data_IF_257676624278
#
_entry.id   IF_257676624278
#
_cell.length_a   1.000
_cell.length_b   1.000
_cell.length_c   1.000
_cell.angle_alpha   90.00
_cell.angle_beta   90.00
_cell.angle_gamma   90.00
#
_symmetry.space_group_name_H-M   'P 1'
#
loop_
_entity.id
_entity.type
_entity.pdbx_description
1 polymer ?
#
# COMPACT_ATOMS: atom_id res chain seq x y z
N UNK A 1 -9.13 0.73 3.29
CA UNK A 1 -8.64 1.51 2.77
C UNK A 1 -8.00 1.15 1.17
N UNK A 2 -8.55 2.34 0.17
CA UNK A 2 -8.15 1.79 -1.11
C UNK A 2 -6.63 2.33 -1.68
N UNK A 3 -5.99 1.95 -2.38
CA UNK A 3 -4.76 2.58 -3.08
C UNK A 3 -4.71 2.20 -4.42
N UNK A 4 -4.59 3.40 -5.05
CA UNK A 4 -4.76 3.56 -6.62
C UNK A 4 -3.17 3.72 -6.88
N UNK A 5 -2.45 2.86 -8.00
CA UNK A 5 -1.41 3.94 -9.02
C UNK A 5 -1.91 4.06 -10.03
N UNK A 6 -1.90 5.66 -10.59
CA UNK A 6 -2.28 6.18 -11.62
C UNK A 6 -1.52 5.45 -13.31
N UNK A 7 -0.61 4.77 -13.34
CA UNK A 7 0.00 3.87 -14.66
C UNK A 7 -0.57 2.47 -14.12
N UNK A 8 -1.28 1.94 -13.07
CA UNK A 8 -1.67 0.56 -13.23
C UNK A 8 -2.69 0.18 -13.13
N UNK A 9 -3.69 1.43 -12.68
CA UNK A 9 -5.21 1.34 -12.76
C UNK A 9 -5.94 0.96 -13.50
N UNK A 10 -5.74 1.70 -14.84
CA UNK A 10 -6.70 0.59 -16.25
C UNK A 10 -6.33 -0.72 -16.30
N UNK A 11 -5.30 -1.65 -15.92
CA UNK A 11 -4.82 -2.58 -16.10
C UNK A 11 -5.20 -3.67 -14.91
N UNK A 12 -5.52 -3.06 -13.93
CA UNK A 12 -4.94 -3.79 -12.46
C UNK A 12 -6.32 -3.75 -11.34
N UNK A 13 -6.49 -2.00 -11.22
CA UNK A 13 -8.04 -1.31 -10.73
C UNK A 13 -7.06 -1.18 -9.43
N UNK A 14 -7.27 -0.49 -8.28
CA UNK A 14 -7.35 -0.82 -7.32
C UNK A 14 -7.19 -1.52 -6.37
N UNK A 15 -6.30 -1.36 -5.34
CA UNK A 15 -6.07 -2.16 -4.28
C UNK A 15 -6.91 -1.79 -2.92
N UNK A 16 -7.45 -2.61 -2.18
CA UNK A 16 -8.11 -2.87 -1.02
C UNK A 16 -6.95 -2.90 0.27
N UNK A 17 -6.39 -2.70 1.19
CA UNK A 17 -5.82 -2.88 2.97
C UNK A 17 -6.71 -2.58 3.75
N UNK A 18 -6.15 -3.84 4.60
CA UNK A 18 -6.63 -2.72 5.87
C UNK A 18 -5.88 -1.80 6.91
N UNK A 19 -6.30 -1.32 7.34
CA UNK A 19 -5.85 -0.12 7.81
C UNK A 19 -4.92 -0.10 9.33
N UNK A 20 -5.02 -1.33 9.96
CA UNK A 20 -4.43 -2.17 10.99
C UNK A 20 -2.88 -2.78 10.18
N UNK A 21 -3.30 -3.04 8.78
CA UNK A 21 -1.76 -3.49 8.59
C UNK A 21 -0.92 -2.75 8.07
N UNK A 22 -1.46 -1.23 7.02
CA UNK A 22 -1.23 -0.44 6.70
C UNK A 22 0.15 0.48 8.10
N UNK A 23 -0.81 0.30 9.33
CA UNK A 23 0.06 1.06 10.23
C UNK A 23 0.99 0.23 10.79
N UNK A 24 0.98 -1.22 10.70
CA UNK A 24 2.05 -1.78 10.73
C UNK A 24 3.17 -1.72 10.26
N UNK A 25 2.86 -1.60 8.55
CA UNK A 25 4.07 -1.67 8.17
C UNK A 25 4.92 -0.06 8.50
N UNK A 26 4.10 1.22 7.71
CA UNK A 26 4.14 2.07 7.88
C UNK A 26 4.25 3.56 8.79
N UNK A 27 3.55 2.95 10.38
CA UNK A 27 3.83 3.32 11.27
C UNK A 27 1.93 3.73 11.34
N UNK A 28 1.87 5.06 11.87
CA UNK A 28 0.10 5.49 12.44
C UNK A 28 0.65 6.93 11.70
N UNK A 29 -0.09 7.03 10.49
CA UNK A 29 0.48 8.37 9.86
C UNK A 29 -1.04 8.38 9.07
N UNK A 30 -1.32 9.75 8.31
CA UNK A 30 -2.12 10.18 7.79
C UNK A 30 -1.64 9.74 6.18
N UNK A 31 -3.19 9.85 5.62
CA UNK A 31 -3.44 9.16 3.96
C UNK A 31 -2.58 10.12 3.29
N UNK A 32 -2.32 11.27 3.65
CA UNK A 32 -1.33 12.08 2.14
C UNK A 32 0.40 11.86 2.71
N UNK A 33 0.35 11.13 3.90
CA UNK A 33 2.29 10.65 4.27
C UNK A 33 2.15 9.04 4.05
N UNK A 34 0.99 8.50 4.13
CA UNK A 34 0.62 7.12 3.41
C UNK A 34 0.93 7.08 1.58
N UNK A 35 -0.38 8.15 0.87
CA UNK A 35 0.23 7.71 -0.39
C UNK A 35 1.88 8.19 -0.86
N UNK A 36 2.43 8.73 -0.47
CA UNK A 36 3.89 8.93 -0.61
C UNK A 36 5.02 7.82 -0.15
N UNK A 37 4.65 7.34 1.09
CA UNK A 37 5.13 6.76 1.50
C UNK A 37 5.08 5.16 0.83
N UNK A 38 3.99 5.07 0.52
CA UNK A 38 3.79 3.41 -0.57
C UNK A 38 4.32 3.46 -1.96
N UNK A 39 4.72 2.23 -2.11
CA UNK A 39 5.31 1.95 -3.26
C UNK A 39 4.47 1.19 -4.56
N UNK A 40 4.11 1.03 -5.49
CA UNK A 40 3.19 -0.03 -6.30
C UNK A 40 4.49 -1.15 -6.57
N UNK A 41 3.61 -2.25 -6.40
CA UNK A 41 4.09 -3.73 -6.10
C UNK A 41 4.74 -4.16 -7.80
N UNK A 42 3.67 -3.17 -8.90
CA UNK A 42 3.41 -3.73 -9.72
C UNK A 42 4.57 -2.90 -10.73
N UNK A 43 4.39 -1.58 -10.67
CA UNK A 43 5.83 -1.03 -11.51
C UNK A 43 6.78 -0.10 -10.59
N UNK A 44 6.78 -0.30 -9.30
CA UNK A 44 7.47 -0.01 -8.73
C UNK A 44 7.54 1.34 -8.55
N UNK A 45 6.42 2.45 -8.53
CA UNK A 45 6.81 3.99 -8.62
C UNK A 45 6.07 4.28 -7.31
N UNK A 46 6.14 5.57 -7.22
CA UNK A 46 5.61 6.20 -5.67
C UNK A 46 4.73 7.87 -6.32
N UNK A 47 5.35 8.12 -7.35
CA UNK A 47 4.73 9.16 -7.81
C UNK A 47 3.61 9.29 -8.39
N UNK A 48 2.61 8.27 -8.38
CA UNK A 48 1.64 8.73 -8.48
C UNK A 48 0.79 7.82 -8.02
N UNK A 49 0.63 7.64 -6.85
CA UNK A 49 -0.41 6.80 -5.62
C UNK A 49 -1.36 7.84 -5.00
N UNK A 50 -2.59 7.29 -4.82
CA UNK A 50 -3.54 8.04 -4.44
C UNK A 50 -4.37 7.03 -3.66
N UNK A 51 -4.56 8.01 -2.26
CA UNK A 51 -4.94 6.72 -1.76
C UNK A 51 -5.95 7.29 -0.75
N UNK A 52 -7.40 6.62 -0.20
CA UNK A 52 -8.01 7.02 1.31
C UNK A 52 -9.37 6.02 1.83
N UNK A 53 -9.73 6.48 2.67
CA UNK A 53 -10.29 5.80 3.23
C UNK A 53 -11.44 5.44 2.88
N UNK A 54 -12.77 4.04 2.95
CA UNK A 54 -13.77 3.90 2.44
C UNK A 54 -14.18 3.44 3.74
N UNK A 55 -15.65 3.52 4.29
CA UNK A 55 -16.34 2.90 4.69
C UNK A 55 -17.58 1.96 3.69
N UNK A 56 -17.61 1.07 3.03
CA UNK A 56 -18.06 0.24 2.83
C UNK A 56 -19.24 -0.03 2.87
N UNK A 57 -20.37 0.00 2.04
CA UNK A 57 -21.89 -0.38 2.11
C UNK A 57 -21.41 -2.38 2.47
N UNK A 58 -22.34 -3.18 3.29
CA UNK A 58 -21.94 -4.74 3.17
C UNK A 58 -22.20 -5.21 2.21
N UNK A 59 -22.76 -4.77 0.42
CA UNK A 59 -22.87 -4.80 -0.40
C UNK A 59 -21.47 -4.88 -1.39
N UNK A 60 -21.16 -3.96 -1.30
CA UNK A 60 -19.89 -3.80 -1.64
C UNK A 60 -18.52 -4.12 -0.84
N UNK A 61 -18.96 -4.77 0.51
CA UNK A 61 -18.00 -4.88 1.34
C UNK A 61 -17.83 -6.60 0.81
N UNK A 62 -18.56 -7.68 0.37
CA UNK A 62 -18.83 -8.46 -0.10
C UNK A 62 -17.97 -8.86 -1.40
N UNK A 63 -17.97 -7.44 -1.92
CA UNK A 63 -17.09 -7.41 -3.72
C UNK A 63 -15.67 -6.89 -3.77
N UNK A 64 -15.27 -6.41 -2.28
CA UNK A 64 -14.23 -5.86 -1.93
C UNK A 64 -13.51 -7.41 -1.94
N UNK A 65 -11.89 -7.55 -1.95
CA UNK A 65 -10.84 -8.24 -1.68
C UNK A 65 -9.56 -7.26 -1.14
N UNK A 66 -9.71 -7.34 0.40
CA UNK A 66 -9.30 -7.03 0.97
C UNK A 66 -7.27 -8.07 0.97
N UNK A 67 -6.44 -7.34 0.44
CA UNK A 67 -4.96 -7.82 0.78
C UNK A 67 -4.89 -7.77 2.04
N UNK A 68 -4.10 -8.59 3.02
CA UNK A 68 -3.53 -8.83 4.00
C UNK A 68 -1.65 -8.49 4.50
N UNK A 69 -1.86 -8.15 5.42
CA UNK A 69 -0.35 -8.63 5.84
C UNK A 69 -0.40 -9.51 6.34
N UNK A 70 0.78 -10.62 5.50
CA UNK A 70 1.17 -12.01 6.22
C UNK A 70 2.32 -12.35 7.25
N UNK A 71 3.49 -11.21 7.12
CA UNK A 71 4.51 -11.36 7.30
C UNK A 71 5.10 -9.80 6.94
N UNK A 72 6.22 -8.93 7.65
CA UNK A 72 7.21 -8.46 7.54
C UNK A 72 8.56 -8.75 7.28
N UNK A 73 9.46 -8.72 5.94
CA UNK A 73 11.00 -9.53 5.77
C UNK A 73 11.50 -8.33 5.79
N UNK A 74 12.50 -8.61 6.66
CA UNK A 74 13.79 -7.65 6.97
C UNK A 74 14.89 -7.65 6.47
N UNK A 75 15.51 -7.45 5.21
CA UNK A 75 16.48 -7.70 4.35
C UNK A 75 18.07 -6.47 4.82
N UNK A 76 18.63 -7.19 5.91
CA UNK A 76 20.02 -6.42 6.42
C UNK A 76 20.83 -6.95 5.34
N UNK A 77 21.71 -5.67 4.82
CA UNK A 77 22.95 -5.74 4.06
C UNK A 77 23.60 -4.97 4.46
N UNK A 78 25.13 -5.62 4.74
CA UNK A 78 26.23 -4.80 5.37
C UNK A 78 26.80 -4.29 3.79
N UNK A 79 27.36 -2.73 4.26
CA UNK A 79 28.04 -2.12 3.31
C UNK A 79 29.30 -1.71 3.46
N UNK A 80 30.45 -2.37 3.21
CA UNK A 80 31.78 -2.16 3.55
C UNK A 80 32.55 -1.39 2.79
N UNK A 81 32.97 -0.62 3.29
CA UNK A 81 34.68 0.58 2.60
C UNK A 81 35.74 -0.59 3.07
N UNK A 82 36.60 -0.43 1.49
CA UNK A 82 37.58 -0.68 0.95
C UNK A 82 38.24 -0.06 1.47
N UNK A 83 39.36 0.27 2.53
CA UNK A 83 40.89 1.06 2.49
C UNK A 83 41.71 0.85 1.15
#
# INVERSE_FOLDING_TARGET
MWVDCGYCHDRYGRRYYDPGDLIKVFGDVDVNRLSRAMKCERCGRNDNIECDVIVPAAAERARITVRRLVKIEVRKRPVWRDG
#
